data_IF_867730921634
#
_entry.id   IF_867730921634
#
_cell.length_a   1.000
_cell.length_b   1.000
_cell.length_c   1.000
_cell.angle_alpha   90.00
_cell.angle_beta   90.00
_cell.angle_gamma   90.00
#
_symmetry.space_group_name_H-M   'P 1'
#
loop_
_entity.id
_entity.type
_entity.pdbx_description
1 polymer ?
#
# COMPACT_ATOMS: atom_id res chain seq x y z
N UNK A 1 -63.37 -0.02 21.20
CA UNK A 1 -62.38 0.60 21.23
C UNK A 1 -61.52 0.04 20.81
N UNK A 2 -61.28 0.02 18.98
CA UNK A 2 -60.10 -0.42 18.07
C UNK A 2 -59.39 0.94 17.65
N UNK A 3 -57.91 1.01 18.42
CA UNK A 3 -56.83 1.59 17.82
C UNK A 3 -56.27 1.52 16.35
N UNK A 4 -57.01 2.29 15.65
CA UNK A 4 -55.95 2.39 14.42
C UNK A 4 -54.78 2.11 14.52
N UNK A 5 -54.03 1.35 13.59
CA UNK A 5 -52.56 1.33 13.51
C UNK A 5 -51.58 3.05 12.65
N UNK A 6 -50.57 3.49 13.51
CA UNK A 6 -50.13 4.36 12.50
C UNK A 6 -49.65 4.12 11.47
N UNK A 7 -49.86 4.98 10.14
CA UNK A 7 -48.97 4.47 9.22
C UNK A 7 -47.81 4.88 9.20
N UNK A 8 -47.26 3.93 8.42
CA UNK A 8 -45.58 3.56 8.22
C UNK A 8 -45.22 4.54 7.26
N UNK A 9 -44.38 5.35 7.39
CA UNK A 9 -43.90 6.14 6.56
C UNK A 9 -43.72 5.61 5.35
N UNK A 10 -43.87 5.70 3.93
CA UNK A 10 -42.84 5.12 3.08
C UNK A 10 -41.60 5.29 2.86
N UNK A 11 -40.82 4.40 2.89
CA UNK A 11 -39.39 3.97 3.02
C UNK A 11 -38.88 4.99 2.38
N UNK A 12 -39.18 5.21 0.92
CA UNK A 12 -38.77 6.23 0.02
C UNK A 12 -38.65 7.81 0.36
N UNK A 13 -39.19 8.09 1.79
CA UNK A 13 -39.28 9.00 2.06
C UNK A 13 -38.21 9.42 3.13
N UNK A 14 -38.00 8.39 3.96
CA UNK A 14 -36.64 8.25 5.24
C UNK A 14 -35.50 8.47 4.20
N UNK A 15 -35.59 7.33 3.03
CA UNK A 15 -33.83 7.52 2.22
C UNK A 15 -33.64 8.78 1.55
N UNK A 16 -34.64 9.99 1.08
CA UNK A 16 -34.60 11.07 0.89
C UNK A 16 -34.00 11.92 1.81
N UNK A 17 -34.54 11.99 3.16
CA UNK A 17 -34.49 12.93 4.31
C UNK A 17 -33.08 12.63 4.69
N UNK A 18 -32.54 10.89 4.35
CA UNK A 18 -31.44 10.69 5.24
C UNK A 18 -30.08 11.46 4.42
N UNK A 19 -30.64 10.94 2.77
CA UNK A 19 -29.90 11.91 1.51
C UNK A 19 -29.46 13.15 1.73
N UNK A 20 -30.59 14.37 2.07
CA UNK A 20 -30.34 15.28 2.46
C UNK A 20 -29.66 15.75 3.42
N UNK A 21 -29.84 14.91 4.49
CA UNK A 21 -29.19 15.39 5.48
C UNK A 21 -27.72 15.16 5.32
N UNK A 22 -27.60 13.99 4.91
CA UNK A 22 -26.11 13.64 4.81
C UNK A 22 -25.02 14.83 3.88
N UNK A 23 -25.66 14.77 2.42
CA UNK A 23 -25.82 16.15 1.35
C UNK A 23 -25.71 17.26 2.42
N UNK A 24 -26.28 17.77 3.11
CA UNK A 24 -26.18 18.90 3.69
C UNK A 24 -24.85 18.78 5.03
N UNK A 25 -24.78 17.61 5.64
CA UNK A 25 -23.21 17.74 6.46
C UNK A 25 -22.37 17.57 5.53
N UNK A 26 -22.26 16.64 4.62
CA UNK A 26 -21.06 16.53 3.46
C UNK A 26 -21.05 18.30 3.08
N UNK A 27 -22.20 19.35 2.80
CA UNK A 27 -21.46 20.51 2.22
C UNK A 27 -20.88 21.35 3.61
N UNK A 28 -21.86 21.28 4.67
CA UNK A 28 -21.32 22.23 6.13
C UNK A 28 -19.59 21.90 6.28
N UNK A 29 -19.71 20.58 6.20
CA UNK A 29 -18.08 20.20 6.16
C UNK A 29 -17.15 20.88 5.06
N UNK A 30 -17.10 20.44 4.26
CA UNK A 30 -16.60 21.02 3.06
C UNK A 30 -16.39 22.38 3.17
N UNK A 31 -17.47 23.64 3.16
CA UNK A 31 -17.38 24.92 3.99
C UNK A 31 -16.17 25.09 4.84
N UNK A 32 -16.62 24.71 5.91
CA UNK A 32 -15.19 24.64 6.97
C UNK A 32 -14.29 24.17 6.66
N UNK A 33 -14.12 23.67 5.67
CA UNK A 33 -12.75 22.87 5.29
C UNK A 33 -11.86 23.24 4.33
N UNK A 34 -12.72 24.47 3.34
CA UNK A 34 -12.58 25.44 2.66
C UNK A 34 -12.01 26.60 3.41
N UNK A 35 -13.01 26.99 4.53
CA UNK A 35 -12.96 28.36 4.89
C UNK A 35 -11.68 27.85 5.62
N UNK A 36 -10.94 26.67 6.67
CA UNK A 36 -9.59 26.73 7.10
C UNK A 36 -8.80 26.72 5.90
N UNK A 37 -9.01 26.52 5.57
CA UNK A 37 -7.41 26.30 4.27
C UNK A 37 -7.61 27.60 3.20
N UNK A 38 -8.48 28.44 3.48
CA UNK A 38 -8.46 29.62 2.58
C UNK A 38 -7.64 30.69 3.51
N UNK A 39 -8.34 30.46 4.84
CA UNK A 39 -7.59 31.57 6.44
C UNK A 39 -6.36 31.03 6.19
N UNK A 40 -5.39 29.72 6.24
CA UNK A 40 -5.06 29.74 6.39
C UNK A 40 -3.65 30.17 5.16
N UNK A 41 -3.82 29.54 3.84
CA UNK A 41 -3.65 30.26 2.96
C UNK A 41 -3.40 31.91 2.95
N UNK A 42 -4.37 32.76 3.22
CA UNK A 42 -4.51 34.65 3.56
C UNK A 42 -3.20 34.53 4.52
N UNK A 43 -3.45 33.87 5.44
CA UNK A 43 -2.28 34.48 6.69
C UNK A 43 -0.80 33.81 6.30
N UNK A 44 -0.46 32.43 5.50
CA UNK A 44 0.93 32.43 4.79
C UNK A 44 1.37 33.39 3.81
N UNK A 45 0.27 33.67 3.29
CA UNK A 45 0.96 35.15 2.23
C UNK A 45 1.34 36.26 2.76
N UNK A 46 -0.06 36.63 3.46
CA UNK A 46 0.66 38.01 4.58
C UNK A 46 1.79 37.74 5.26
N UNK A 47 2.66 36.83 5.32
CA UNK A 47 4.30 36.69 5.85
C UNK A 47 5.13 36.19 4.64
N UNK A 48 4.33 36.34 3.29
CA UNK A 48 5.18 36.09 1.88
C UNK A 48 5.58 34.34 2.20
N UNK A 49 5.06 33.44 3.06
CA UNK A 49 5.49 32.29 3.07
C UNK A 49 4.27 31.40 2.44
N UNK A 50 3.49 32.24 1.56
CA UNK A 50 2.68 31.42 0.43
C UNK A 50 2.84 30.04 0.16
N UNK A 51 4.32 30.08 -0.66
CA UNK A 51 5.42 29.11 -1.08
C UNK A 51 5.53 27.78 -0.54
N UNK A 52 5.29 28.14 0.73
CA UNK A 52 5.60 26.47 1.84
C UNK A 52 4.66 25.88 2.11
N UNK A 53 2.73 26.64 2.55
CA UNK A 53 1.91 25.94 2.14
C UNK A 53 1.24 25.30 1.03
N UNK A 54 1.67 25.67 -0.04
CA UNK A 54 1.54 25.24 -1.70
C UNK A 54 2.09 23.74 -2.07
N UNK A 55 3.57 24.16 -1.34
CA UNK A 55 4.78 23.12 -1.51
C UNK A 55 4.26 21.63 -0.42
N UNK A 56 3.59 21.98 0.24
CA UNK A 56 2.92 21.00 1.55
C UNK A 56 1.83 20.12 0.35
N UNK A 57 1.02 20.98 0.29
CA UNK A 57 -0.23 20.76 -0.52
C UNK A 57 -0.35 20.06 -1.75
N UNK A 58 0.59 20.81 -2.69
CA UNK A 58 1.49 19.25 -3.93
C UNK A 58 2.38 18.51 -3.62
N UNK A 59 2.83 18.31 -2.60
CA UNK A 59 3.70 17.24 -2.03
C UNK A 59 3.16 16.45 -1.57
N UNK A 60 2.27 16.24 -0.59
CA UNK A 60 0.97 15.30 -0.48
C UNK A 60 0.22 15.10 -1.32
N UNK A 61 -0.40 15.89 -2.16
CA UNK A 61 -1.16 15.56 -3.09
C UNK A 61 -0.73 14.66 -4.39
N UNK A 62 0.54 14.98 -5.04
CA UNK A 62 1.49 14.04 -5.62
C UNK A 62 1.74 12.97 -5.07
N UNK A 63 2.23 12.41 -3.67
CA UNK A 63 2.20 11.50 -2.95
C UNK A 63 1.05 10.63 -2.80
N UNK A 64 -0.09 11.33 -2.70
CA UNK A 64 -1.15 10.47 -2.65
C UNK A 64 -1.77 9.77 -3.89
N UNK A 65 -1.02 10.25 -4.72
CA UNK A 65 -1.23 9.86 -6.33
C UNK A 65 -0.44 8.70 -6.61
N UNK A 66 0.71 8.99 -6.05
CA UNK A 66 1.94 7.43 -6.53
C UNK A 66 2.07 6.57 -5.60
N UNK A 67 1.38 7.08 -4.22
CA UNK A 67 0.84 5.89 -3.12
C UNK A 67 -0.44 4.69 -4.16
N UNK A 68 -1.24 6.09 -4.23
CA UNK A 68 -2.73 5.06 -5.23
C UNK A 68 -2.26 3.93 -6.24
N UNK A 69 -1.88 5.27 -7.15
CA UNK A 69 -0.92 4.13 -8.25
C UNK A 69 0.01 3.23 -8.22
N UNK A 70 0.80 3.40 -7.35
CA UNK A 70 1.62 2.34 -7.04
C UNK A 70 0.87 0.98 -5.83
N UNK A 71 0.20 0.76 -5.29
CA UNK A 71 -0.87 0.28 -5.28
C UNK A 71 -1.99 -0.56 -5.99
N UNK A 72 -1.95 0.70 -6.84
CA UNK A 72 -3.74 -0.26 -7.18
C UNK A 72 -3.04 -0.97 -8.11
N UNK A 73 -2.36 -0.23 -9.49
CA UNK A 73 -1.49 -0.72 -10.88
C UNK A 73 -0.98 -2.08 -10.43
N UNK A 74 -0.10 -2.72 -9.68
CA UNK A 74 0.58 -3.54 -9.42
C UNK A 74 -0.58 -4.68 -9.08
N UNK A 75 -1.63 -4.31 -8.07
CA UNK A 75 -2.77 -5.43 -7.86
C UNK A 75 -3.52 -5.56 -8.37
N UNK A 76 -4.23 -4.17 -9.32
CA UNK A 76 -4.78 -4.61 -10.69
C UNK A 76 -4.11 -5.69 -11.57
N UNK A 77 -2.98 -5.76 -12.06
CA UNK A 77 -2.35 -6.58 -12.93
C UNK A 77 -1.99 -7.92 -11.92
N UNK A 78 -1.96 -8.16 -10.87
CA UNK A 78 -1.76 -9.66 -10.28
C UNK A 78 -3.17 -10.14 -10.44
N UNK A 79 -4.06 -9.37 -9.90
CA UNK A 79 -5.77 -9.92 -9.81
C UNK A 79 -5.62 -9.90 -10.83
N UNK A 80 -6.09 -9.35 -12.24
CA UNK A 80 -5.99 -9.38 -13.82
C UNK A 80 -5.43 -10.99 -14.67
N UNK A 81 -4.14 -10.95 -13.62
CA UNK A 81 -3.49 -12.24 -13.78
C UNK A 81 -3.81 -13.50 -13.81
N UNK A 82 -4.12 -13.69 -12.39
CA UNK A 82 -4.88 -14.59 -11.98
C UNK A 82 -6.32 -14.92 -12.56
N UNK A 83 -6.59 -13.69 -12.87
CA UNK A 83 -8.68 -14.69 -13.90
C UNK A 83 -8.06 -14.35 -14.86
N UNK A 84 -6.69 -14.36 -15.53
CA UNK A 84 -7.06 -14.98 -17.06
C UNK A 84 -6.22 -16.19 -16.84
N UNK A 85 -5.75 -16.67 -16.20
CA UNK A 85 -4.92 -17.73 -15.87
C UNK A 85 -5.75 -18.78 -15.58
N UNK A 86 -7.04 -18.99 -15.07
CA UNK A 86 -7.68 -19.87 -15.14
C UNK A 86 -8.26 -21.16 -16.32
N UNK A 87 -7.59 -22.15 -15.63
CA UNK A 87 -8.14 -23.38 -16.46
C UNK A 87 -9.28 -23.92 -16.77
N UNK A 88 -9.65 -23.70 -17.82
CA UNK A 88 -11.13 -23.85 -18.27
C UNK A 88 -11.01 -25.63 -18.13
N UNK A 89 -11.69 -25.42 -17.20
CA UNK A 89 -12.17 -27.31 -17.22
C UNK A 89 -13.40 -26.93 -17.15
N UNK A 90 -13.91 -27.51 -18.17
CA UNK A 90 -15.20 -28.07 -19.02
C UNK A 90 -16.64 -28.07 -17.83
N UNK A 91 -17.25 -27.78 -18.42
CA UNK A 91 -18.30 -26.99 -18.28
C UNK A 91 -19.41 -29.04 -18.36
N UNK A 92 -19.55 -29.26 -16.69
CA UNK A 92 -20.57 -29.95 -17.09
C UNK A 92 -22.15 -30.03 -15.53
N UNK A 93 -23.04 -29.19 -15.74
CA UNK A 93 -24.32 -29.67 -15.41
C UNK A 93 -24.76 -27.96 -15.43
N UNK A 94 -25.85 -28.42 -16.14
CA UNK A 94 -27.30 -27.32 -16.73
C UNK A 94 -27.56 -26.51 -15.03
N UNK A 95 -27.31 -26.75 -13.90
CA UNK A 95 -27.75 -26.28 -12.84
C UNK A 95 -27.24 -24.96 -12.06
N UNK A 96 -25.86 -24.48 -12.85
CA UNK A 96 -25.18 -23.51 -12.19
C UNK A 96 -25.23 -22.35 -13.38
N UNK A 97 -25.34 -22.02 -13.80
CA UNK A 97 -25.95 -20.90 -14.88
C UNK A 97 -26.81 -19.83 -13.84
N UNK A 98 -27.63 -20.18 -13.05
CA UNK A 98 -28.70 -19.13 -11.96
C UNK A 98 -27.70 -18.60 -10.37
N UNK A 99 -26.08 -19.52 -10.33
CA UNK A 99 -24.97 -19.19 -9.43
C UNK A 99 -24.22 -18.02 -9.97
N UNK A 100 -24.46 -18.54 -11.41
CA UNK A 100 -22.77 -17.17 -12.23
C UNK A 100 -23.66 -15.84 -12.08
N UNK A 101 -24.73 -15.73 -12.12
CA UNK A 101 -25.75 -14.28 -12.25
C UNK A 101 -25.58 -13.43 -10.81
N UNK A 102 -25.12 -14.07 -9.88
CA UNK A 102 -25.00 -13.35 -8.47
C UNK A 102 -23.64 -13.15 -7.89
N UNK A 103 -22.50 -13.82 -9.04
CA UNK A 103 -21.33 -13.94 -8.78
C UNK A 103 -20.68 -12.96 -9.48
N UNK A 104 -21.45 -12.50 -11.03
CA UNK A 104 -20.82 -11.73 -11.57
C UNK A 104 -20.47 -10.36 -11.41
N UNK A 105 -21.85 -9.79 -10.44
CA UNK A 105 -21.72 -7.94 -9.82
C UNK A 105 -20.80 -8.17 -8.81
N UNK A 106 -20.54 -9.18 -7.88
CA UNK A 106 -19.74 -9.44 -7.06
C UNK A 106 -17.92 -9.41 -7.55
N UNK A 107 -18.09 -9.99 -8.57
CA UNK A 107 -16.34 -10.27 -9.84
C UNK A 107 -16.32 -8.69 -10.14
N UNK A 108 -16.98 -7.63 -10.38
CA UNK A 108 -16.72 -6.55 -11.08
C UNK A 108 -16.07 -5.76 -9.91
N UNK A 109 -16.93 -5.83 -8.72
CA UNK A 109 -16.63 -4.93 -7.74
C UNK A 109 -15.28 -5.29 -6.74
N UNK A 110 -15.00 -6.74 -6.59
CA UNK A 110 -13.87 -7.13 -6.17
C UNK A 110 -12.62 -6.59 -7.28
N UNK A 111 -12.81 -6.74 -8.61
CA UNK A 111 -11.89 -6.53 -9.64
C UNK A 111 -11.28 -5.31 -9.46
N UNK A 112 -12.68 -4.19 -9.30
CA UNK A 112 -11.78 -2.68 -9.07
C UNK A 112 -11.88 -2.28 -7.72
N UNK A 113 -12.39 -2.53 -6.96
CA UNK A 113 -12.78 -2.62 -5.43
C UNK A 113 -11.57 -2.71 -4.60
N UNK A 114 -10.83 -3.93 -5.06
CA UNK A 114 -9.86 -4.06 -4.45
C UNK A 114 -8.59 -3.32 -4.21
N UNK A 115 -8.65 -3.12 -5.87
CA UNK A 115 -7.40 -1.95 -6.01
C UNK A 115 -7.72 -0.41 -5.57
N UNK A 116 -8.85 -0.29 -5.52
CA UNK A 116 -8.90 1.17 -5.37
C UNK A 116 -9.48 1.54 -4.31
N UNK A 117 -10.03 0.44 -3.29
CA UNK A 117 -9.63 0.25 -1.33
C UNK A 117 -8.44 0.12 -1.16
N UNK A 118 -7.13 -0.49 -1.44
CA UNK A 118 -6.15 -0.92 -0.40
C UNK A 118 -5.12 0.81 -1.51
N UNK A 119 -5.33 0.81 -2.79
CA UNK A 119 -4.89 1.95 -3.40
C UNK A 119 -5.34 3.50 -2.36
N UNK A 120 -6.48 3.64 -1.67
CA UNK A 120 -6.68 4.93 -1.36
C UNK A 120 -6.38 4.55 0.10
N UNK A 121 -5.81 4.04 1.12
CA UNK A 121 -5.37 3.40 1.84
C UNK A 121 -3.50 3.59 1.67
N UNK A 122 -3.40 3.40 0.53
CA UNK A 122 -1.58 3.45 0.37
C UNK A 122 -1.74 5.01 -0.18
N UNK A 123 -2.44 5.71 -0.92
CA UNK A 123 -2.32 6.89 -1.09
C UNK A 123 -2.34 8.02 -0.03
N UNK A 124 -3.41 7.76 0.92
CA UNK A 124 -3.44 8.56 2.27
C UNK A 124 -1.97 8.33 3.28
N UNK A 125 -1.48 7.00 3.48
CA UNK A 125 -0.27 6.55 4.03
C UNK A 125 0.58 7.24 2.92
N UNK A 126 0.79 7.37 2.11
CA UNK A 126 2.29 7.81 1.11
C UNK A 126 1.97 9.15 1.43
N UNK A 127 1.10 10.35 1.13
CA UNK A 127 0.60 11.07 1.11
C UNK A 127 1.22 11.97 2.71
N UNK A 128 1.29 11.07 4.00
CA UNK A 128 1.62 11.20 5.28
C UNK A 128 3.41 11.20 5.21
N UNK A 129 3.88 10.43 3.95
CA UNK A 129 5.40 10.42 3.93
C UNK A 129 5.96 11.93 3.10
N UNK A 130 5.25 12.55 2.82
CA UNK A 130 5.30 13.82 1.49
C UNK A 130 7.09 14.59 2.14
N UNK A 131 7.37 14.67 3.81
CA UNK A 131 8.49 15.64 4.29
C UNK A 131 9.79 14.17 3.93
N UNK A 132 9.61 13.04 4.10
CA UNK A 132 11.16 11.89 3.69
C UNK A 132 11.18 12.27 2.24
N UNK A 133 10.17 12.39 1.42
CA UNK A 133 10.42 12.09 -0.13
C UNK A 133 10.87 13.55 -0.63
N UNK A 134 10.34 14.34 0.11
CA UNK A 134 10.74 15.97 -0.41
C UNK A 134 12.24 16.02 0.31
N UNK A 135 12.41 15.55 1.30
CA UNK A 135 13.87 15.73 2.11
C UNK A 135 15.25 14.95 1.09
N UNK A 136 14.54 13.57 0.50
CA UNK A 136 15.43 13.27 -0.36
C UNK A 136 15.69 13.75 -1.86
N UNK A 137 14.86 14.30 -2.21
CA UNK A 137 14.63 15.08 -3.83
C UNK A 137 15.54 16.24 -3.33
N UNK A 138 15.73 17.13 -2.21
CA UNK A 138 16.62 18.23 -1.96
C UNK A 138 17.38 18.25 -1.08
N UNK A 139 18.11 16.75 -0.41
CA UNK A 139 18.77 16.96 0.20
C UNK A 139 20.27 16.82 -0.32
N UNK A 140 21.00 17.71 0.43
CA UNK A 140 22.16 18.05 0.50
C UNK A 140 23.65 17.77 1.12
N UNK A 141 24.74 17.43 0.39
CA UNK A 141 26.10 16.75 1.10
C UNK A 141 26.14 17.82 2.47
N UNK A 142 26.51 16.94 3.53
CA UNK A 142 26.85 17.86 4.95
C UNK A 142 28.35 17.64 5.07
N UNK A 143 28.85 17.34 4.30
CA UNK A 143 31.10 17.16 4.04
C UNK A 143 31.36 16.59 4.91
N UNK A 144 30.25 15.71 5.40
CA UNK A 144 31.27 14.95 6.91
C UNK A 144 30.87 13.63 6.03
N UNK A 145 31.80 12.82 6.22
CA UNK A 145 31.48 11.11 5.95
C UNK A 145 31.65 10.15 7.14
N UNK A 146 30.90 8.57 7.28
CA UNK A 146 30.91 7.98 8.72
C UNK A 146 32.45 7.28 8.31
N UNK A 147 33.04 6.93 9.55
CA UNK A 147 33.83 5.88 9.32
C UNK A 147 34.07 4.78 8.63
N UNK A 148 32.84 3.98 9.03
CA UNK A 148 32.24 2.79 8.60
C UNK A 148 31.96 2.02 7.07
N UNK A 149 31.13 2.90 6.70
CA UNK A 149 31.09 2.87 5.38
C UNK A 149 31.09 3.80 4.16
N UNK A 150 32.37 5.24 4.96
CA UNK A 150 32.53 6.45 4.19
C UNK A 150 31.56 6.58 3.22
N UNK A 151 30.60 6.96 3.19
CA UNK A 151 28.99 7.58 2.88
C UNK A 151 28.81 9.12 3.91
N UNK A 152 28.40 10.09 2.87
CA UNK A 152 28.07 11.68 3.46
C UNK A 152 26.98 10.95 4.09
N UNK A 153 27.35 12.21 5.54
CA UNK A 153 26.18 11.99 6.87
C UNK A 153 25.00 12.00 5.84
N UNK A 154 24.32 13.29 4.85
CA UNK A 154 23.61 13.08 4.39
C UNK A 154 22.85 12.33 3.67
N UNK A 155 23.33 10.94 3.42
CA UNK A 155 22.22 9.98 3.07
C UNK A 155 21.92 9.26 4.31
N UNK A 156 22.44 9.54 5.21
CA UNK A 156 21.39 8.90 6.71
C UNK A 156 20.29 9.98 7.48
N UNK A 157 20.82 11.08 6.66
CA UNK A 157 19.71 11.98 7.24
C UNK A 157 18.76 12.16 5.94
N UNK A 158 18.89 12.00 4.86
CA UNK A 158 17.80 12.57 3.66
C UNK A 158 17.69 10.85 2.72
N UNK A 159 18.56 9.97 2.26
CA UNK A 159 18.13 9.49 1.58
C UNK A 159 17.81 7.85 2.23
N UNK A 160 18.51 7.36 3.27
CA UNK A 160 18.08 6.00 4.09
C UNK A 160 16.62 5.89 4.30
N UNK A 161 16.63 7.04 4.96
CA UNK A 161 14.56 6.97 5.15
C UNK A 161 13.49 6.67 4.11
N UNK A 162 14.30 7.35 3.11
CA UNK A 162 13.63 7.62 1.97
C UNK A 162 13.72 5.76 1.36
N UNK A 163 14.85 5.65 1.11
CA UNK A 163 14.96 4.00 0.50
C UNK A 163 14.09 2.80 1.69
N UNK A 164 14.46 3.10 3.29
CA UNK A 164 13.35 2.18 4.11
C UNK A 164 12.03 2.46 4.05
N UNK A 165 11.34 3.53 3.37
CA UNK A 165 9.98 4.34 2.82
C UNK A 165 9.81 2.95 1.74
N UNK A 166 10.33 3.42 0.74
CA UNK A 166 10.06 3.01 -0.64
C UNK A 166 10.00 1.37 -0.86
N UNK A 167 11.22 0.84 -0.16
CA UNK A 167 10.78 -0.86 0.20
C UNK A 167 9.92 -1.05 0.75
N UNK A 168 9.63 -0.41 2.00
CA UNK A 168 8.52 -1.11 2.93
C UNK A 168 7.59 -0.88 1.99
N UNK A 169 7.34 0.23 1.17
CA UNK A 169 5.87 0.32 0.62
C UNK A 169 6.05 -0.77 -0.45
N UNK A 170 7.18 -1.03 -1.48
CA UNK A 170 7.25 -2.49 -2.28
C UNK A 170 6.26 -3.52 -2.37
N UNK A 171 7.46 -3.71 -0.81
CA UNK A 171 7.16 -5.02 -0.16
C UNK A 171 5.38 -4.98 0.47
N UNK A 172 4.83 -3.94 0.87
CA UNK A 172 3.47 -3.63 1.13
C UNK A 172 2.59 -4.19 0.07
N UNK A 173 2.69 -3.64 -1.27
CA UNK A 173 2.51 -3.91 -2.35
C UNK A 173 2.35 -5.43 -2.83
N UNK A 174 3.74 -5.96 -3.01
CA UNK A 174 4.12 -7.09 -3.32
C UNK A 174 3.34 -8.56 -2.31
N UNK A 175 3.34 -8.24 -1.08
CA UNK A 175 2.71 -9.34 -0.30
C UNK A 175 1.56 -8.68 0.16
N UNK A 176 0.43 -7.52 -0.41
CA UNK A 176 -1.02 -7.62 -0.25
C UNK A 176 -1.24 -8.04 -1.53
N UNK A 177 -0.87 -7.43 -2.96
CA UNK A 177 -1.12 -8.56 -4.31
C UNK A 177 -0.65 -9.83 -4.35
N UNK A 178 -0.02 -10.47 -3.82
CA UNK A 178 0.31 -12.12 -3.54
C UNK A 178 -1.09 -13.00 -2.49
N UNK A 179 -1.35 -11.86 -1.91
CA UNK A 179 -2.46 -12.60 -0.62
C UNK A 179 -3.69 -11.98 -1.59
N UNK A 180 -3.67 -10.95 -2.40
CA UNK A 180 -5.34 -11.55 -2.92
C UNK A 180 -5.02 -12.27 -3.95
N UNK A 181 -4.00 -12.26 -4.63
CA UNK A 181 -3.97 -13.10 -5.64
C UNK A 181 -4.21 -14.79 -5.58
N UNK A 182 -3.79 -14.73 -4.24
CA UNK A 182 -3.98 -16.62 -3.77
C UNK A 182 -5.43 -16.52 -3.12
N UNK A 183 -6.01 -15.41 -3.11
CA UNK A 183 -7.39 -15.46 -2.50
C UNK A 183 -8.19 -15.41 -3.55
N UNK A 184 -7.75 -15.43 -4.59
CA UNK A 184 -9.03 -15.06 -6.36
C UNK A 184 -8.76 -16.24 -6.81
N UNK A 185 -7.37 -16.80 -6.62
CA UNK A 185 -7.28 -18.28 -6.96
C UNK A 185 -7.67 -19.37 -6.12
N UNK A 186 -8.56 -19.14 -5.01
CA UNK A 186 -8.82 -19.93 -3.86
C UNK A 186 -10.05 -19.98 -4.61
N UNK A 187 -10.99 -18.65 -4.42
CA UNK A 187 -12.24 -18.80 -4.65
C UNK A 187 -12.95 -19.47 -5.74
N UNK A 188 -11.95 -19.55 -6.63
CA UNK A 188 -12.42 -19.89 -7.70
C UNK A 188 -11.75 -20.95 -8.42
N UNK A 189 -11.46 -21.82 -7.44
CA UNK A 189 -11.23 -23.31 -7.95
C UNK A 189 -10.06 -23.72 -8.43
N UNK A 190 -8.74 -22.74 -8.70
CA UNK A 190 -7.76 -22.96 -8.87
C UNK A 190 -6.85 -23.41 -7.99
N UNK A 191 -6.86 -23.47 -6.67
CA UNK A 191 -6.43 -23.98 -5.97
C UNK A 191 -7.47 -24.75 -5.09
N UNK A 192 -7.40 -25.79 -5.05
CA UNK A 192 -8.59 -26.76 -4.44
C UNK A 192 -7.69 -27.80 -3.07
N UNK A 193 -8.15 -26.95 -1.89
CA UNK A 193 -7.86 -28.09 -0.75
C UNK A 193 -9.20 -29.23 -0.62
N UNK A 194 -8.58 -30.42 -0.77
CA UNK A 194 -9.88 -31.49 -1.14
C UNK A 194 -9.13 -32.79 -0.61
N UNK A 195 -9.45 -33.54 0.33
CA UNK A 195 -9.06 -35.33 0.72
C UNK A 195 -7.65 -35.22 0.65
N UNK A 196 -7.11 -33.94 1.50
CA UNK A 196 -5.79 -34.25 1.77
C UNK A 196 -4.64 -33.84 0.73
N UNK A 197 -5.08 -34.07 -0.68
CA UNK A 197 -4.14 -33.85 -1.53
C UNK A 197 -4.24 -32.21 -1.82
N UNK A 198 -3.18 -31.18 -2.11
CA UNK A 198 -3.40 -29.56 -2.42
C UNK A 198 -3.33 -29.81 -3.67
N UNK A 199 -4.69 -29.74 -4.68
CA UNK A 199 -4.03 -29.14 -6.41
C UNK A 199 -4.06 -27.54 -6.47
N UNK A 200 -3.30 -27.61 -7.28
CA UNK A 200 -2.61 -25.70 -7.38
C UNK A 200 -2.29 -25.98 -9.12
N UNK A 201 -3.03 -25.24 -9.76
CA UNK A 201 -2.91 -25.30 -11.16
C UNK A 201 -1.55 -25.06 -11.38
N UNK A 202 -0.97 -25.33 -12.53
CA UNK A 202 0.24 -24.92 -12.69
C UNK A 202 0.53 -23.52 -13.59
N UNK A 203 -0.52 -22.68 -13.61
CA UNK A 203 -0.27 -21.25 -14.07
C UNK A 203 -1.09 -20.65 -12.40
N UNK A 204 -1.25 -20.77 -11.88
CA UNK A 204 -1.33 -20.44 -10.16
C UNK A 204 -0.21 -20.36 -9.67
N UNK A 205 0.44 -21.68 -9.70
CA UNK A 205 1.82 -22.35 -9.19
C UNK A 205 2.66 -20.50 -9.53
N UNK A 206 2.66 -21.06 -11.00
CA UNK A 206 4.10 -19.71 -11.41
C UNK A 206 3.77 -18.23 -11.03
N UNK A 207 2.70 -18.02 -11.12
CA UNK A 207 2.11 -16.34 -10.58
C UNK A 207 2.58 -16.39 -9.40
N UNK A 208 2.36 -17.37 -8.74
CA UNK A 208 2.12 -16.85 -7.03
C UNK A 208 3.78 -17.34 -6.66
N UNK A 209 4.46 -18.14 -7.50
CA UNK A 209 6.18 -18.03 -7.13
C UNK A 209 6.82 -16.78 -7.59
N UNK A 210 6.39 -16.09 -8.97
CA UNK A 210 6.97 -14.95 -9.14
C UNK A 210 7.02 -13.74 -8.60
N UNK A 211 5.37 -13.78 -7.99
CA UNK A 211 5.53 -12.66 -6.98
C UNK A 211 6.05 -12.57 -5.68
N UNK A 212 6.40 -14.09 -5.40
CA UNK A 212 6.97 -14.42 -4.05
C UNK A 212 8.07 -13.80 -4.28
N UNK A 213 8.99 -14.82 -5.32
CA UNK A 213 10.76 -14.41 -5.85
C UNK A 213 10.85 -13.15 -6.01
N UNK A 214 9.70 -11.87 -6.95
CA UNK A 214 10.31 -10.72 -6.85
C UNK A 214 10.31 -9.87 -5.46
N UNK A 215 9.55 -10.44 -4.20
CA UNK A 215 9.34 -9.90 -3.38
C UNK A 215 10.42 -10.51 -2.38
N UNK A 216 11.04 -11.92 -2.43
CA UNK A 216 12.29 -11.80 -1.82
C UNK A 216 13.52 -11.36 -2.26
N UNK A 217 13.55 -10.65 -3.41
CA UNK A 217 14.60 -9.72 -4.26
C UNK A 217 14.70 -8.65 -3.57
N UNK A 218 13.40 -8.36 -3.36
CA UNK A 218 12.67 -6.97 -2.69
C UNK A 218 13.74 -7.03 -1.04
N UNK A 219 13.26 -8.12 -0.39
CA UNK A 219 13.47 -8.14 0.64
C UNK A 219 15.07 -8.29 0.91
N UNK A 220 15.74 -8.94 -0.01
CA UNK A 220 17.22 -8.90 -0.09
C UNK A 220 17.91 -7.66 -0.30
N UNK A 221 17.23 -6.88 -0.73
CA UNK A 221 17.58 -5.29 -0.68
C UNK A 221 17.40 -4.61 0.08
N UNK A 222 16.27 -4.51 1.12
CA UNK A 222 15.92 -4.15 2.32
C UNK A 222 16.98 -4.61 3.24
N UNK A 223 17.71 -5.79 3.36
CA UNK A 223 18.10 -6.70 4.62
C UNK A 223 19.59 -5.54 3.63
N UNK A 224 19.94 -5.39 2.54
CA UNK A 224 21.72 -4.81 2.42
C UNK A 224 21.17 -3.48 2.83
N UNK A 225 19.77 -2.33 3.13
CA UNK A 225 20.02 -1.45 3.33
C UNK A 225 19.95 -1.09 4.73
N UNK A 226 19.34 -2.09 5.54
CA UNK A 226 19.36 -2.16 6.92
C UNK A 226 20.79 -1.99 7.70
N UNK A 227 21.69 -2.70 6.90
CA UNK A 227 23.50 -2.66 7.28
C UNK A 227 23.13 -1.13 7.82
N UNK A 228 23.26 0.12 6.65
CA UNK A 228 23.20 1.35 7.18
C UNK A 228 22.49 1.67 8.44
N UNK A 229 21.39 1.28 8.39
CA UNK A 229 20.49 1.68 9.81
C UNK A 229 21.25 2.18 11.12
N UNK A 230 22.32 0.83 11.39
CA UNK A 230 23.31 0.48 12.51
C UNK A 230 24.22 1.33 12.90
N UNK A 231 24.27 2.59 12.06
CA UNK A 231 24.85 3.85 12.49
C UNK A 231 23.79 4.60 12.62
N UNK A 232 22.61 4.66 12.56
CA UNK A 232 21.45 6.14 12.60
C UNK A 232 20.74 4.82 14.19
N UNK A 233 21.05 3.64 14.43
CA UNK A 233 20.23 3.22 15.51
C UNK A 233 20.54 3.35 17.07
N UNK A 234 19.85 4.00 17.38
CA UNK A 234 19.68 4.37 19.13
C UNK A 234 19.92 2.80 19.91
N UNK A 235 20.96 2.75 20.48
CA UNK A 235 21.27 1.35 21.15
C UNK A 235 21.73 2.11 22.75
N UNK A 236 21.04 1.16 24.11
CA UNK A 236 21.19 1.38 25.39
C UNK A 236 22.45 2.12 25.85
N UNK A 237 23.55 2.12 25.12
CA UNK A 237 24.99 2.69 25.97
C UNK A 237 25.00 3.80 24.93
N UNK A 238 24.82 3.59 23.64
CA UNK A 238 25.59 4.44 22.99
C UNK A 238 24.57 4.81 21.55
N UNK A 239 24.72 5.84 21.00
CA UNK A 239 23.88 6.12 19.35
C UNK A 239 24.93 5.85 18.54
N UNK A 240 24.43 4.77 17.44
CA UNK A 240 25.59 4.39 16.17
C UNK A 240 26.09 2.29 16.40
N UNK A 241 27.15 2.35 15.64
CA UNK A 241 27.32 1.16 15.49
C UNK A 241 28.62 0.85 16.79
N UNK A 242 27.77 0.05 17.71
CA UNK A 242 28.62 -0.74 18.37
C UNK A 242 29.82 -1.91 18.19
N UNK A 243 30.39 -2.24 18.82
CA UNK A 243 31.42 -3.56 18.52
C UNK A 243 30.93 -4.34 17.97
N UNK A 244 29.54 -5.15 18.34
CA UNK A 244 28.73 -6.20 17.92
C UNK A 244 27.95 -5.54 16.52
N UNK A 245 27.56 -4.68 16.63
CA UNK A 245 27.17 -4.26 15.41
C UNK A 245 27.84 -4.17 14.37
N UNK A 246 29.25 -3.84 14.32
CA UNK A 246 30.02 -3.63 13.08
C UNK A 246 30.57 -4.81 12.73
N UNK A 247 30.65 -5.87 14.13
CA UNK A 247 31.28 -7.48 13.67
C UNK A 247 30.46 -8.44 13.46
N UNK A 248 29.30 -8.26 13.95
CA UNK A 248 28.10 -9.33 13.93
C UNK A 248 26.85 -8.50 12.89
N UNK A 249 26.52 -7.99 13.25
CA UNK A 249 24.92 -7.47 12.72
C UNK A 249 25.36 -7.00 11.27
N UNK A 250 26.12 -5.93 10.75
CA UNK A 250 26.56 -5.72 9.36
C UNK A 250 26.94 -6.93 8.26
N UNK A 251 27.65 -8.11 9.05
CA UNK A 251 28.05 -8.93 8.13
C UNK A 251 27.05 -10.19 7.86
N UNK A 252 25.82 -10.20 9.40
CA UNK A 252 25.11 -11.18 9.22
C UNK A 252 23.95 -10.66 8.07
N UNK A 253 23.54 -8.92 8.36
CA UNK A 253 23.11 -8.47 7.12
C UNK A 253 23.61 -8.88 6.09
N UNK A 254 24.65 -8.79 5.76
CA UNK A 254 24.99 -9.20 4.20
C UNK A 254 24.80 -10.50 3.62
N UNK A 255 25.51 -11.69 4.34
CA UNK A 255 25.12 -12.77 4.45
C UNK A 255 23.25 -13.00 4.06
N UNK A 256 22.75 -12.75 4.93
CA UNK A 256 21.12 -12.63 4.56
C UNK A 256 21.00 -11.99 3.51
N UNK A 257 21.17 -11.29 2.70
CA UNK A 257 20.83 -10.34 1.51
C UNK A 257 21.10 -11.10 0.83
N UNK A 258 22.29 -11.98 0.51
CA UNK A 258 22.84 -12.69 -0.44
C UNK A 258 21.68 -13.81 -0.80
N UNK A 259 21.72 -14.58 0.34
CA UNK A 259 21.03 -15.63 0.93
C UNK A 259 19.89 -15.64 -0.06
N UNK A 260 19.09 -14.47 0.51
CA UNK A 260 17.54 -14.47 0.18
C UNK A 260 17.88 -13.73 -1.60
N UNK A 261 18.88 -13.23 -1.93
CA UNK A 261 18.78 -12.85 -3.62
C UNK A 261 18.75 -14.26 -3.92
N UNK A 262 19.60 -15.36 -3.50
CA UNK A 262 19.97 -16.25 -4.54
C UNK A 262 18.73 -17.62 -3.93
N UNK A 263 18.25 -17.50 -3.19
CA UNK A 263 16.90 -18.50 -3.32
C UNK A 263 15.44 -17.73 -3.58
N UNK A 264 15.58 -16.57 -4.40
CA UNK A 264 14.96 -15.74 -5.25
C UNK A 264 14.95 -16.09 -6.64
N UNK A 265 15.79 -16.83 -7.07
CA UNK A 265 16.14 -17.24 -8.58
C UNK A 265 15.81 -18.46 -8.61
#
# INVERSE_FOLDING_TARGET
>A
MTTSPAPAAPRTARRIVLATVVILAVLIAAFFVFASMYTDFLWYDQLNFAQVLTTRWIASATMFVVGFLGMAVPMFIAIQLAYRLRPVYVRLSSQLDRYQEVVEPLRRLAMWGMPVFFGLFSGFAAAGQWETVWQWANGTATGQTDAQFHLDTGFYLFDLPFYEALLGFISAVLILSLLVSALVLYLYGSVRIGQGELRISKAARVQLAVIAGVYLLVQAVSLWVDRYKTLTATEDKITGAAFTGVNAVIPGLSILAIIAALVAV
#
